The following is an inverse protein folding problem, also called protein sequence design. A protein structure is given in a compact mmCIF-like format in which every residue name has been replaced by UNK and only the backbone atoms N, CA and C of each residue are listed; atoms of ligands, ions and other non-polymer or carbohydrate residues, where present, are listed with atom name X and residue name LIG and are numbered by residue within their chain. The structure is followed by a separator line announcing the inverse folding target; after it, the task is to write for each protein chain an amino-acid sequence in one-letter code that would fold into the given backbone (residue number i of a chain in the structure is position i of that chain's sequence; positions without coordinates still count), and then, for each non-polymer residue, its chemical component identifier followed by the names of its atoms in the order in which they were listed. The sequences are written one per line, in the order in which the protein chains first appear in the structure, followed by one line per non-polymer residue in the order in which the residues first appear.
data_IF_509129779751
#
_entry.id   IF_509129779751
#
_cell.length_a   1.000
_cell.length_b   1.000
_cell.length_c   1.000
_cell.angle_alpha   90.00
_cell.angle_beta   90.00
_cell.angle_gamma   90.00
#
_symmetry.space_group_name_H-M   'P 1'
#
loop_
_entity.id
_entity.type
_entity.pdbx_description
1 polymer ?
#
# COMPACT_ATOMS: atom_id res chain seq x y z
N UNK A 1 -19.97 22.89 36.96
CA UNK A 1 -18.50 23.37 35.65
C UNK A 1 -17.58 22.00 35.61
N UNK A 2 -17.51 21.25 36.60
CA UNK A 2 -16.73 19.89 36.19
C UNK A 2 -17.18 19.01 35.41
N UNK A 3 -18.65 18.54 35.03
CA UNK A 3 -19.02 17.69 33.74
C UNK A 3 -18.52 18.29 32.54
N UNK A 4 -18.68 19.65 32.55
CA UNK A 4 -18.05 20.37 31.29
C UNK A 4 -16.66 20.39 30.76
N UNK A 5 -15.75 20.26 32.00
CA UNK A 5 -14.70 20.13 31.57
C UNK A 5 -13.95 18.72 31.38
N UNK A 6 -14.47 17.51 31.92
CA UNK A 6 -14.71 16.47 31.53
C UNK A 6 -14.86 16.23 30.35
N UNK A 7 -16.28 16.94 29.28
CA UNK A 7 -16.61 16.43 28.45
C UNK A 7 -15.58 17.42 27.23
N UNK A 8 -15.11 18.23 27.69
CA UNK A 8 -14.11 19.10 26.97
C UNK A 8 -12.43 18.33 26.40
N UNK A 9 -12.04 17.75 27.84
CA UNK A 9 -11.16 16.78 28.04
C UNK A 9 -11.16 15.32 27.25
N UNK A 10 -12.53 14.44 27.51
CA UNK A 10 -12.94 13.68 26.62
C UNK A 10 -12.86 14.06 24.95
N UNK A 11 -13.50 14.91 24.65
CA UNK A 11 -13.25 15.00 23.02
C UNK A 11 -11.81 15.19 22.75
N UNK A 12 -10.70 16.05 23.74
CA UNK A 12 -9.40 16.54 23.14
C UNK A 12 -8.87 15.08 23.39
N UNK A 13 -9.00 14.08 24.02
CA UNK A 13 -8.36 12.82 24.08
C UNK A 13 -8.80 11.95 22.96
N UNK A 14 -10.00 11.91 22.65
CA UNK A 14 -10.56 11.51 21.39
C UNK A 14 -9.99 11.81 20.53
N UNK A 15 -9.82 13.04 19.76
CA UNK A 15 -9.29 13.88 18.72
C UNK A 15 -7.84 13.81 18.57
N UNK A 16 -7.26 13.73 19.80
CA UNK A 16 -5.56 13.74 19.75
C UNK A 16 -5.58 11.72 19.10
N UNK A 17 -6.29 10.68 19.29
CA UNK A 17 -6.25 9.34 19.32
C UNK A 17 -6.92 9.31 17.93
N UNK A 18 -7.32 9.63 17.05
CA UNK A 18 -8.23 9.66 15.55
C UNK A 18 -6.95 10.41 15.09
N UNK A 19 -6.24 11.57 15.76
CA UNK A 19 -5.52 11.91 14.89
C UNK A 19 -3.97 11.54 14.70
N UNK A 20 -3.49 10.99 15.92
CA UNK A 20 -2.81 9.82 15.42
C UNK A 20 -3.21 8.87 14.66
N UNK A 21 -3.96 8.43 14.88
CA UNK A 21 -3.93 7.32 13.85
C UNK A 21 -4.32 7.57 12.37
N UNK A 22 -5.21 9.00 11.89
CA UNK A 22 -4.36 8.87 10.49
C UNK A 22 -2.97 9.67 10.04
N UNK A 23 -2.08 10.00 10.91
CA UNK A 23 -0.81 10.25 10.48
C UNK A 23 -0.52 9.11 10.54
N UNK A 24 -0.60 8.21 11.50
CA UNK A 24 0.52 6.48 11.03
C UNK A 24 -0.17 5.88 9.79
N UNK A 25 -1.65 5.63 9.96
CA UNK A 25 -2.10 5.10 8.62
C UNK A 25 -1.77 5.69 7.02
N UNK A 26 -1.55 7.05 6.89
CA UNK A 26 -1.51 8.05 6.00
C UNK A 26 0.31 7.57 5.74
N UNK A 27 0.95 7.58 6.77
CA UNK A 27 2.38 7.42 6.72
C UNK A 27 2.73 6.41 6.45
N UNK A 28 2.06 5.04 6.75
CA UNK A 28 1.94 3.50 6.54
C UNK A 28 1.67 3.44 5.01
N UNK A 29 0.66 4.18 4.77
CA UNK A 29 0.23 3.90 3.04
C UNK A 29 1.13 4.34 2.39
N UNK A 30 1.80 5.75 2.47
CA UNK A 30 2.76 6.26 1.91
C UNK A 30 4.07 5.40 1.88
N UNK A 31 4.19 5.00 2.70
CA UNK A 31 5.52 3.76 2.74
C UNK A 31 4.99 2.80 2.15
N UNK A 32 4.18 2.05 1.84
CA UNK A 32 3.54 0.60 0.91
C UNK A 32 3.63 1.26 -0.40
N UNK A 33 3.03 2.29 -0.46
CA UNK A 33 3.07 2.89 -1.79
C UNK A 33 5.01 3.33 -2.75
N UNK A 34 5.90 3.21 -1.59
CA UNK A 34 6.70 3.65 -2.22
C UNK A 34 8.10 2.22 -2.30
N UNK A 35 7.36 0.71 -1.93
CA UNK A 35 7.78 0.04 -2.08
C UNK A 35 8.41 -0.21 -4.13
N UNK A 36 9.69 -0.60 -4.25
CA UNK A 36 9.49 -1.01 -5.47
C UNK A 36 9.80 -2.44 -5.46
N UNK A 37 8.31 -2.92 -6.71
CA UNK A 37 7.60 -4.31 -6.36
C UNK A 37 9.16 -4.76 -7.86
N UNK A 38 9.97 -4.24 -8.13
CA UNK A 38 11.10 -4.45 -9.25
C UNK A 38 9.84 -4.94 -11.22
N UNK A 39 8.73 -4.12 -10.98
CA UNK A 39 8.11 -4.32 -12.10
C UNK A 39 7.83 -2.69 -12.71
N UNK A 40 7.36 -3.09 -14.44
CA UNK A 40 6.90 -1.80 -14.41
C UNK A 40 5.22 -2.20 -14.63
N UNK A 41 4.65 -1.23 -13.33
CA UNK A 41 3.63 -0.94 -13.04
C UNK A 41 1.94 -0.58 -13.71
N UNK A 42 2.92 0.23 -14.47
CA UNK A 42 0.83 1.14 -15.17
C UNK A 42 1.26 0.81 -16.51
N UNK A 43 2.60 -0.14 -17.32
CA UNK A 43 2.37 -0.37 -18.35
C UNK A 43 2.44 -1.79 -18.73
N UNK A 44 2.75 -2.82 -18.11
CA UNK A 44 2.48 -4.45 -17.85
C UNK A 44 1.12 -4.68 -17.74
N UNK A 45 0.42 -4.81 -18.81
CA UNK A 45 -0.96 -5.84 -18.49
C UNK A 45 -0.98 -7.51 -18.38
N UNK A 46 -1.70 -8.01 -17.62
CA UNK A 46 -1.78 -9.31 -17.40
C UNK A 46 -2.85 -9.69 -18.00
N UNK A 47 -3.05 -10.53 -18.71
CA UNK A 47 -4.18 -10.76 -19.47
C UNK A 47 -4.70 -12.47 -19.31
N UNK A 48 -5.74 -13.15 -19.29
CA UNK A 48 -6.55 -14.61 -18.43
C UNK A 48 -8.07 -14.82 -19.26
N UNK A 49 -7.99 -15.44 -20.15
CA UNK A 49 -9.49 -15.49 -20.57
C UNK A 49 -10.21 -16.36 -19.44
N UNK A 50 -11.43 -15.75 -19.07
CA UNK A 50 -12.81 -16.06 -18.15
C UNK A 50 -13.64 -16.97 -19.04
N UNK A 51 -14.14 -18.22 -18.58
CA UNK A 51 -15.00 -18.97 -18.75
C UNK A 51 -16.32 -19.01 -18.06
N UNK A 52 -17.17 -19.47 -18.44
CA UNK A 52 -18.75 -19.55 -17.62
C UNK A 52 -18.61 -20.89 -17.12
N UNK A 53 -18.75 -20.88 -15.44
CA UNK A 53 -17.79 -22.13 -14.66
C UNK A 53 -18.47 -23.10 -15.15
N UNK A 54 -17.15 -24.50 -14.67
CA UNK A 54 -17.86 -25.08 -15.35
C UNK A 54 -16.75 -25.78 -16.48
N UNK A 55 -16.30 -25.48 -16.90
CA UNK A 55 -15.36 -25.68 -18.48
C UNK A 55 -14.07 -25.33 -18.10
N UNK A 56 -13.64 -26.49 -17.67
CA UNK A 56 -11.95 -26.37 -17.94
C UNK A 56 -11.16 -26.44 -19.07
N UNK A 57 -10.99 -25.26 -20.01
CA UNK A 57 -10.18 -25.57 -21.10
C UNK A 57 -8.82 -24.69 -21.20
N UNK A 58 -8.14 -25.17 -20.25
CA UNK A 58 -7.06 -24.70 -19.70
C UNK A 58 -6.17 -25.80 -21.06
N UNK A 59 -6.44 -26.68 -21.51
CA UNK A 59 -5.52 -27.04 -22.55
C UNK A 59 -5.80 -26.25 -23.89
N UNK A 60 -6.43 -25.79 -24.00
CA UNK A 60 -7.11 -24.73 -25.42
C UNK A 60 -6.03 -23.36 -25.29
N UNK A 61 -6.54 -23.27 -24.27
CA UNK A 61 -5.89 -21.41 -23.80
C UNK A 61 -4.71 -21.55 -24.13
N UNK A 62 -4.02 -23.07 -23.51
CA UNK A 62 -1.90 -23.11 -23.65
C UNK A 62 -1.68 -23.22 -25.25
N UNK A 63 -2.40 -23.58 -25.81
CA UNK A 63 -2.06 -23.50 -27.49
C UNK A 63 -2.34 -22.62 -27.89
N UNK A 64 -3.71 -21.81 -27.62
CA UNK A 64 -3.95 -20.32 -28.16
C UNK A 64 -3.01 -19.07 -27.86
N UNK A 65 -2.42 -19.63 -26.34
CA UNK A 65 -1.63 -17.87 -26.20
C UNK A 65 -0.59 -17.92 -27.25
N UNK A 66 0.16 -18.92 -27.17
CA UNK A 66 1.20 -18.73 -27.82
C UNK A 66 1.00 -17.69 -29.02
N UNK A 67 -0.09 -18.34 -30.21
CA UNK A 67 -0.65 -17.51 -30.94
C UNK A 67 -0.95 -16.18 -30.67
N UNK A 68 -1.87 -16.33 -30.23
CA UNK A 68 -2.35 -14.72 -29.68
C UNK A 68 -0.76 -13.69 -29.40
N UNK A 69 -0.35 -14.31 -28.93
CA UNK A 69 0.87 -13.39 -28.72
C UNK A 69 1.53 -12.81 -29.32
N UNK A 70 1.92 -14.07 -30.85
CA UNK A 70 2.51 -13.66 -31.83
C UNK A 70 1.72 -12.64 -32.48
N UNK A 71 0.23 -12.41 -32.74
CA UNK A 71 -0.07 -11.48 -33.52
C UNK A 71 -0.25 -10.44 -32.65
N UNK A 72 -0.34 -10.58 -31.48
CA UNK A 72 -0.38 -8.70 -30.82
C UNK A 72 0.74 -8.54 -30.56
N UNK A 73 1.89 -9.00 -31.09
CA UNK A 73 3.11 -8.24 -30.78
C UNK A 73 3.35 -7.34 -32.32
N UNK A 74 2.61 -7.85 -33.17
CA UNK A 74 2.48 -6.89 -34.12
C UNK A 74 1.47 -5.86 -34.43
N UNK A 75 0.46 -5.77 -33.30
CA UNK A 75 -0.51 -5.11 -32.92
C UNK A 75 0.19 -3.28 -32.12
N UNK A 76 -0.81 -2.71 -33.19
CA UNK A 76 -0.40 -1.22 -33.18
C UNK A 76 -0.87 -0.79 -31.14
N UNK A 77 0.29 0.04 -30.53
CA UNK A 77 0.28 0.07 -29.40
C UNK A 77 0.80 -0.95 -27.90
N UNK A 78 1.46 -1.93 -28.92
CA UNK A 78 1.80 -3.24 -28.33
C UNK A 78 3.64 -2.34 -28.16
N UNK A 79 4.36 -2.84 -27.17
CA UNK A 79 5.73 -2.72 -26.71
C UNK A 79 6.66 -4.37 -26.87
N UNK A 80 5.97 -5.30 -26.03
CA UNK A 80 6.71 -6.07 -25.44
C UNK A 80 5.26 -7.24 -25.61
N UNK A 81 5.66 -8.75 -25.82
CA UNK A 81 4.16 -9.78 -25.01
C UNK A 81 5.14 -10.56 -24.86
N UNK A 82 4.75 -11.12 -23.93
CA UNK A 82 5.52 -12.81 -23.39
C UNK A 82 4.36 -13.38 -22.71
N UNK A 83 4.39 -14.60 -22.31
CA UNK A 83 3.20 -15.48 -21.66
C UNK A 83 4.31 -16.31 -20.45
N UNK A 84 3.18 -16.76 -19.65
CA UNK A 84 3.79 -18.15 -19.13
C UNK A 84 2.68 -18.54 -18.26
N UNK A 85 2.95 -19.54 -17.43
CA UNK A 85 2.02 -20.27 -16.40
C UNK A 85 1.19 -19.10 -15.70
N UNK A 86 1.62 -18.06 -15.10
CA UNK A 86 1.42 -17.28 -14.16
C UNK A 86 1.89 -15.86 -14.47
N UNK A 87 1.22 -14.92 -14.79
CA UNK A 87 2.02 -13.67 -14.54
C UNK A 87 2.24 -13.17 -13.25
N UNK A 88 3.13 -12.01 -12.98
CA UNK A 88 3.68 -10.81 -12.23
C UNK A 88 2.29 -10.75 -11.09
N UNK A 89 2.11 -10.97 -9.56
CA UNK A 89 1.47 -10.62 -8.59
C UNK A 89 0.65 -11.90 -8.61
N UNK A 90 0.74 -13.18 -9.36
CA UNK A 90 0.15 -14.36 -9.27
C UNK A 90 1.10 -15.41 -7.89
N UNK A 91 -0.21 -16.25 -7.76
CA UNK A 91 0.48 -17.29 -7.18
C UNK A 91 1.48 -18.17 -7.70
N UNK A 92 2.62 -18.80 -7.25
CA UNK A 92 3.75 -19.94 -7.74
C UNK A 92 3.75 -20.76 -6.63
N UNK A 93 4.26 -21.87 -7.98
CA UNK A 93 4.33 -23.33 -7.19
C UNK A 93 5.51 -23.37 -6.55
N UNK A 94 5.89 -24.03 -5.01
CA UNK A 94 7.05 -23.97 -4.78
C UNK A 94 7.83 -25.42 -5.17
N UNK A 95 9.20 -24.86 -5.40
CA UNK A 95 9.71 -26.03 -6.44
C UNK A 95 11.07 -26.76 -5.40
N UNK A 96 11.51 -27.51 -4.88
CA UNK A 96 12.90 -27.80 -4.59
C UNK A 96 13.96 -28.08 -5.55
N UNK A 97 14.75 -27.25 -5.17
CA UNK A 97 16.24 -27.70 -5.82
C UNK A 97 17.31 -28.10 -5.36
N UNK A 98 17.71 -28.80 -5.89
CA UNK A 98 18.90 -29.77 -5.27
C UNK A 98 20.01 -28.70 -5.91
N UNK A 99 21.92 -28.98 -5.07
CA UNK A 99 22.94 -29.21 -5.58
C UNK A 99 22.93 -30.34 -6.74
N UNK A 100 24.30 -30.33 -7.35
CA UNK A 100 24.85 -31.59 -8.28
C UNK A 100 25.18 -32.11 -6.79
N UNK A 101 24.98 -34.01 -6.62
CA UNK A 101 25.54 -34.66 -5.61
C UNK A 101 25.17 -34.30 -4.10
N UNK A 102 24.60 -33.18 -4.21
CA UNK A 102 23.91 -33.53 -2.73
C UNK A 102 22.82 -34.18 -2.47
N UNK A 103 22.98 -35.00 -0.67
CA UNK A 103 22.53 -35.90 -0.73
C UNK A 103 20.70 -35.62 -0.25
N UNK A 104 19.89 -35.94 -0.63
CA UNK A 104 18.55 -35.73 -0.05
C UNK A 104 17.54 -34.82 0.72
N UNK A 105 18.17 -33.56 0.73
CA UNK A 105 18.03 -32.18 1.23
C UNK A 105 18.00 -31.24 0.10
N UNK A 106 16.90 -30.65 -0.46
CA UNK A 106 16.98 -29.15 -0.90
C UNK A 106 17.98 -28.55 -0.46
N UNK A 107 18.45 -27.70 -1.45
CA UNK A 107 19.11 -26.18 -0.99
C UNK A 107 18.24 -25.14 -0.79
N UNK A 108 17.06 -24.75 -1.94
CA UNK A 108 16.23 -24.14 -1.36
C UNK A 108 15.05 -24.69 -2.08
N UNK A 109 13.89 -23.62 -1.29
CA UNK A 109 12.46 -24.28 -2.32
C UNK A 109 11.94 -23.17 -2.72
N UNK A 110 11.83 -22.04 -3.48
CA UNK A 110 11.90 -20.77 -4.64
C UNK A 110 10.46 -21.40 -5.30
N UNK A 111 10.18 -20.28 -5.18
CA UNK A 111 8.63 -20.06 -6.27
C UNK A 111 9.05 -20.53 -7.62
N UNK A 112 8.82 -21.01 -8.22
CA UNK A 112 8.90 -21.60 -9.79
C UNK A 112 7.89 -21.04 -10.53
N UNK A 113 7.89 -20.30 -11.68
CA UNK A 113 7.29 -19.61 -12.78
C UNK A 113 8.00 -20.51 -14.30
N UNK A 114 7.04 -21.05 -15.07
CA UNK A 114 7.30 -21.57 -16.70
C UNK A 114 7.42 -20.18 -17.23
N UNK A 115 8.05 -19.61 -18.00
CA UNK A 115 7.63 -18.26 -18.97
C UNK A 115 8.46 -18.06 -20.23
N UNK A 116 8.06 -17.65 -20.88
CA UNK A 116 8.45 -17.12 -22.64
C UNK A 116 9.51 -16.40 -22.39
N UNK A 117 10.38 -16.89 -23.56
CA UNK A 117 11.47 -15.50 -23.63
C UNK A 117 10.94 -14.09 -23.67
N UNK A 118 11.35 -13.07 -23.52
CA UNK A 118 10.59 -11.59 -23.60
C UNK A 118 9.45 -11.38 -22.19
N UNK A 119 9.52 -12.55 -21.68
CA UNK A 119 9.26 -11.87 -20.32
C UNK A 119 9.92 -11.10 -19.39
N UNK A 120 10.86 -11.30 -18.91
CA UNK A 120 11.89 -10.51 -18.09
C UNK A 120 11.40 -8.69 -18.51
N UNK A 121 11.78 -8.44 -20.24
CA UNK A 121 11.64 -7.45 -20.57
C UNK A 121 9.77 -6.57 -20.63
N UNK A 122 8.97 -7.46 -21.13
CA UNK A 122 7.69 -7.76 -21.25
C UNK A 122 6.67 -7.18 -19.34
N UNK A 123 7.43 -7.58 -18.53
CA UNK A 123 7.16 -7.29 -16.85
C UNK A 123 8.14 -6.16 -16.44
N UNK A 124 9.13 -5.24 -16.76
CA UNK A 124 10.02 -4.79 -16.59
C UNK A 124 10.67 -5.21 -15.67
N UNK A 125 11.06 -6.34 -15.35
CA UNK A 125 12.04 -7.17 -14.58
C UNK A 125 13.90 -6.99 -15.47
N UNK A 126 14.53 -6.49 -14.41
CA UNK A 126 15.81 -6.26 -14.87
C UNK A 126 16.54 -7.70 -14.73
N UNK A 127 17.26 -8.33 -15.94
CA UNK A 127 18.11 -9.04 -15.95
C UNK A 127 19.98 -8.20 -15.37
N UNK A 128 20.18 -8.85 -14.30
CA UNK A 128 21.65 -8.30 -14.13
C UNK A 128 22.51 -8.60 -14.54
N UNK A 129 22.98 -10.47 -14.69
CA UNK A 129 23.98 -10.96 -14.87
C UNK A 129 23.29 -11.93 -16.13
N UNK A 130 24.10 -12.75 -16.97
CA UNK A 130 23.42 -13.34 -17.88
C UNK A 130 23.02 -13.46 -19.00
N UNK A 131 21.55 -14.17 -19.68
CA UNK A 131 20.66 -13.66 -20.64
C UNK A 131 19.58 -14.37 -20.49
N UNK A 132 18.36 -13.84 -21.48
CA UNK A 132 16.95 -14.28 -21.19
C UNK A 132 17.36 -15.43 -21.93
N UNK A 133 16.08 -16.39 -21.70
CA UNK A 133 15.50 -17.75 -22.24
C UNK A 133 15.40 -17.21 -24.04
N UNK A 134 16.07 -18.30 -24.80
CA UNK A 134 16.22 -17.96 -26.59
C UNK A 134 15.41 -19.60 -26.59
N UNK A 135 15.26 -19.58 -28.16
CA UNK A 135 14.34 -20.51 -28.79
C UNK A 135 15.04 -22.23 -28.16
N UNK A 136 16.13 -22.66 -27.84
CA UNK A 136 16.92 -23.75 -27.45
C UNK A 136 16.97 -23.84 -26.08
N UNK A 137 16.10 -23.04 -25.47
CA UNK A 137 16.56 -23.07 -23.57
C UNK A 137 15.35 -24.16 -23.36
N UNK A 138 15.52 -25.33 -22.87
CA UNK A 138 14.50 -26.63 -22.43
C UNK A 138 14.68 -26.30 -21.02
N UNK A 139 13.29 -26.30 -20.61
CA UNK A 139 12.49 -26.35 -18.77
C UNK A 139 13.18 -27.16 -18.31
N UNK A 140 14.09 -28.52 -18.80
CA UNK A 140 14.62 -28.95 -17.81
C UNK A 140 16.33 -29.11 -17.40
N UNK A 141 17.14 -27.70 -18.15
CA UNK A 141 18.11 -27.92 -18.45
C UNK A 141 18.18 -26.23 -18.56
N UNK A 142 17.83 -25.02 -18.46
CA UNK A 142 17.72 -23.83 -18.17
C UNK A 142 17.26 -23.18 -17.53
N UNK A 143 17.56 -22.17 -16.41
CA UNK A 143 17.12 -21.69 -15.39
C UNK A 143 17.65 -20.46 -15.41
N UNK A 144 16.55 -19.33 -14.85
CA UNK A 144 17.17 -18.00 -14.78
C UNK A 144 16.67 -17.82 -13.22
N UNK A 145 17.20 -17.39 -12.75
CA UNK A 145 16.96 -17.11 -10.94
C UNK A 145 17.11 -15.69 -10.39
N UNK A 146 16.26 -15.59 -9.51
CA UNK A 146 16.59 -14.36 -8.62
C UNK A 146 17.67 -13.96 -8.08
N UNK A 147 18.11 -12.91 -7.92
CA UNK A 147 19.05 -12.32 -6.94
C UNK A 147 19.41 -13.00 -5.61
N UNK A 148 18.40 -13.19 -4.73
CA UNK A 148 17.94 -13.61 -3.73
C UNK A 148 18.44 -14.59 -3.69
N UNK A 149 17.60 -15.69 -4.53
CA UNK A 149 18.15 -17.21 -5.19
C UNK A 149 19.95 -17.21 -5.17
N UNK A 150 20.23 -16.87 -6.02
CA UNK A 150 21.77 -16.77 -6.47
C UNK A 150 22.64 -16.50 -5.17
N UNK A 151 22.14 -15.53 -4.38
CA UNK A 151 22.82 -15.32 -3.27
C UNK A 151 22.78 -16.29 -2.15
N UNK A 152 21.55 -17.15 -1.71
CA UNK A 152 21.32 -18.14 -0.82
C UNK A 152 22.43 -19.06 -1.30
N UNK A 153 22.07 -19.79 -2.65
CA UNK A 153 22.58 -20.66 -3.13
C UNK A 153 24.27 -20.33 -3.18
N UNK A 154 24.81 -19.91 -4.31
CA UNK A 154 26.26 -19.36 -4.67
C UNK A 154 27.10 -17.99 -3.64
N UNK A 155 26.93 -18.00 -2.59
CA UNK A 155 27.25 -16.98 -1.57
C UNK A 155 28.50 -16.18 -1.97
N UNK A 156 28.46 -15.17 -2.40
CA UNK A 156 30.32 -14.17 -3.31
C UNK A 156 30.29 -14.83 -4.54
N UNK A 157 29.59 -15.60 -4.98
CA UNK A 157 30.20 -16.16 -6.25
C UNK A 157 29.07 -15.77 -7.35
N UNK A 158 29.74 -15.81 -8.73
CA UNK A 158 28.18 -15.66 -9.96
C UNK A 158 27.47 -16.84 -9.75
N UNK A 159 26.10 -16.83 -10.25
CA UNK A 159 25.43 -17.88 -10.23
C UNK A 159 25.53 -17.90 -11.57
N UNK A 160 25.74 -17.18 -12.73
CA UNK A 160 25.51 -17.65 -14.07
C UNK A 160 26.85 -18.57 -14.96
N UNK A 161 26.67 -19.67 -15.21
CA UNK A 161 27.27 -21.42 -15.39
C UNK A 161 27.57 -22.10 -14.67
N UNK A 162 26.79 -21.91 -13.31
CA UNK A 162 26.36 -22.59 -12.16
C UNK A 162 25.34 -23.83 -12.87
N UNK A 163 24.89 -24.64 -11.90
CA UNK A 163 23.83 -25.50 -12.11
C UNK A 163 22.94 -26.10 -10.85
N UNK A 164 21.93 -26.26 -11.24
CA UNK A 164 20.48 -27.13 -10.21
C UNK A 164 19.97 -28.02 -10.56
N UNK A 165 19.94 -28.85 -9.94
CA UNK A 165 18.97 -30.60 -9.87
C UNK A 165 17.32 -29.67 -9.66
N UNK A 166 16.68 -29.63 -10.52
CA UNK A 166 15.22 -29.49 -10.06
C UNK A 166 14.76 -30.55 -9.81
N UNK A 167 13.82 -31.00 -9.08
CA UNK A 167 13.25 -32.13 -8.26
C UNK A 167 14.38 -33.12 -7.92
N UNK A 168 14.10 -34.11 -6.86
CA UNK A 168 14.71 -34.96 -6.64
C UNK A 168 15.53 -36.35 -7.33
N UNK A 169 14.00 -36.81 -8.45
CA UNK A 169 14.46 -38.07 -9.56
C UNK A 169 14.99 -38.16 -10.55
N UNK A 170 16.65 -37.84 -10.60
CA UNK A 170 16.74 -38.41 -12.33
C UNK A 170 17.37 -36.80 -13.26
N UNK A 171 16.82 -35.72 -13.01
CA UNK A 171 16.77 -34.95 -13.64
C UNK A 171 18.00 -34.19 -13.90
N UNK A 172 18.23 -33.87 -15.21
CA UNK A 172 20.14 -33.63 -15.53
C UNK A 172 20.03 -32.10 -14.56
N UNK A 173 21.00 -31.54 -14.56
CA UNK A 173 21.37 -30.22 -14.07
C UNK A 173 21.04 -29.37 -14.96
N UNK A 174 20.23 -28.28 -14.53
CA UNK A 174 19.68 -27.11 -15.17
C UNK A 174 20.41 -25.98 -15.23
N UNK A 175 20.99 -25.76 -16.08
CA UNK A 175 22.48 -24.50 -15.93
C UNK A 175 21.46 -23.25 -15.94
N UNK A 176 22.35 -22.35 -15.00
CA UNK A 176 22.01 -20.50 -14.31
C UNK A 176 22.42 -20.18 -15.76
N UNK A 177 21.42 -19.59 -16.32
CA UNK A 177 21.64 -18.64 -18.08
C UNK A 177 21.57 -17.43 -17.53
N UNK A 178 21.02 -17.12 -16.88
CA UNK A 178 20.60 -15.78 -15.96
C UNK A 178 20.42 -15.33 -14.73
N UNK A 179 20.38 -14.40 -14.25
CA UNK A 179 19.85 -13.79 -12.41
C UNK A 179 18.97 -12.18 -13.16
N UNK A 180 17.95 -12.27 -12.55
CA UNK A 180 17.10 -11.33 -12.48
C UNK A 180 16.78 -10.48 -11.13
N UNK A 181 16.12 -9.26 -11.44
CA UNK A 181 16.37 -8.50 -10.06
C UNK A 181 15.29 -9.37 -9.68
N UNK A 182 15.12 -9.21 -7.69
CA UNK A 182 14.18 -9.86 -6.89
C UNK A 182 12.67 -8.70 -7.26
N UNK A 183 11.38 -9.38 -6.98
CA UNK A 183 10.18 -8.94 -7.40
C UNK A 183 9.53 -9.40 -6.11
N UNK A 184 8.46 -8.47 -5.80
CA UNK A 184 7.37 -9.20 -4.55
C UNK A 184 6.42 -9.65 -5.57
N UNK A 185 6.45 -10.96 -5.67
CA UNK A 185 5.29 -12.30 -6.23
C UNK A 185 3.87 -12.26 -6.09
N UNK A 186 3.35 -12.02 -4.39
CA UNK A 186 2.16 -12.35 -3.91
C UNK A 186 1.65 -11.65 -3.45
N UNK A 187 2.40 -10.47 -2.34
CA UNK A 187 2.03 -9.50 -1.56
C UNK A 187 2.84 -8.36 -1.84
N UNK A 188 2.15 -7.44 -1.43
CA UNK A 188 2.91 -6.16 -1.03
C UNK A 188 4.08 -6.27 -0.03
N UNK A 189 3.81 -6.75 1.35
CA UNK A 189 4.44 -6.59 2.02
C UNK A 189 4.66 -8.10 1.93
N UNK A 190 6.03 -8.75 1.65
CA UNK A 190 6.70 -10.06 1.96
C UNK A 190 8.51 -9.66 1.98
N UNK A 191 8.39 -10.79 2.87
CA UNK A 191 9.91 -10.49 2.58
C UNK A 191 10.41 -11.37 1.12
N UNK A 192 11.15 -10.96 0.39
CA UNK A 192 11.95 -11.31 -0.37
C UNK A 192 12.34 -12.87 -0.76
N UNK A 193 11.39 -13.64 -1.57
CA UNK A 193 11.05 -14.44 -1.68
C UNK A 193 12.48 -15.46 -2.97
N UNK A 194 13.05 -16.34 -2.47
CA UNK A 194 13.81 -16.69 -3.71
C UNK A 194 13.00 -17.00 -4.87
N UNK A 195 13.34 -17.18 -6.47
CA UNK A 195 12.48 -16.91 -7.32
C UNK A 195 13.07 -17.80 -8.30
N UNK A 196 12.67 -18.67 -9.48
CA UNK A 196 13.11 -19.79 -10.25
C UNK A 196 11.95 -19.48 -11.05
N UNK A 197 12.79 -19.03 -12.45
CA UNK A 197 11.89 -18.88 -13.76
C UNK A 197 12.79 -20.07 -14.59
N UNK A 198 11.69 -21.23 -15.06
CA UNK A 198 12.23 -21.64 -16.28
C UNK A 198 11.68 -21.95 -17.47
N UNK A 199 11.62 -21.90 -18.85
CA UNK A 199 10.79 -22.32 -20.12
C UNK A 199 10.00 -22.70 -20.01
N UNK A 200 8.98 -21.75 -20.74
CA UNK A 200 7.81 -22.96 -21.01
C UNK A 200 7.83 -24.04 -21.74
N UNK A 201 7.27 -24.96 -21.64
CA UNK A 201 6.80 -26.10 -22.62
C UNK A 201 5.53 -25.92 -23.39
N UNK A 202 5.67 -25.58 -24.64
CA UNK A 202 4.99 -25.26 -25.78
C UNK A 202 4.05 -26.80 -25.43
N UNK A 203 4.37 -27.78 -25.65
CA UNK A 203 3.99 -28.94 -25.94
C UNK A 203 2.95 -29.43 -24.56
N UNK A 204 3.41 -28.62 -22.86
CA UNK A 204 2.50 -28.94 -21.78
C UNK A 204 1.39 -28.08 -21.36
N UNK A 205 0.51 -29.05 -21.84
CA UNK A 205 -0.78 -28.43 -21.91
C UNK A 205 -1.27 -28.75 -20.55
N UNK A 206 -0.83 -29.30 -19.51
CA UNK A 206 -1.59 -29.32 -18.16
C UNK A 206 -1.54 -28.17 -17.59
N UNK A 207 -1.69 -27.95 -16.35
CA UNK A 207 -1.32 -27.14 -15.38
C UNK A 207 -0.45 -26.38 -15.31
N UNK A 208 0.95 -26.96 -15.95
CA UNK A 208 2.14 -26.20 -15.95
C UNK A 208 2.32 -25.39 -17.30
N UNK A 209 1.70 -25.68 -18.38
CA UNK A 209 1.52 -24.74 -19.65
C UNK A 209 0.80 -23.29 -19.56
N UNK A 210 1.29 -22.70 -20.38
CA UNK A 210 0.89 -21.15 -20.88
C UNK A 210 -0.35 -20.90 -20.10
N UNK A 211 -0.71 -19.95 -19.48
CA UNK A 211 -2.44 -19.45 -19.02
C UNK A 211 -2.26 -18.18 -19.09
N UNK A 212 -1.15 -17.54 -18.84
CA UNK A 212 -1.69 -16.14 -18.61
C UNK A 212 -0.73 -15.41 -20.03
N UNK A 213 -1.38 -14.38 -20.63
CA UNK A 213 -0.50 -13.43 -21.38
C UNK A 213 -0.23 -12.38 -20.75
N UNK A 214 1.18 -11.88 -20.93
CA UNK A 214 1.87 -10.77 -20.09
C UNK A 214 2.01 -9.56 -21.21
N UNK A 215 1.43 -8.35 -21.57
CA UNK A 215 1.94 -7.51 -22.57
C UNK A 215 2.31 -5.81 -21.66
N UNK A 216 3.72 -5.71 -22.74
CA UNK A 216 4.08 -4.41 -22.24
C UNK A 216 3.24 -3.59 -23.27
N UNK A 217 2.55 -2.55 -22.97
CA UNK A 217 1.67 -1.72 -23.92
C UNK A 217 2.82 -0.08 -23.98
N UNK A 218 2.67 0.41 -25.41
CA UNK A 218 2.76 1.77 -25.25
C UNK A 218 2.02 2.89 -24.41
N UNK A 219 2.69 3.79 -23.81
CA UNK A 219 1.88 5.26 -22.98
C UNK A 219 0.78 5.46 -23.12
N UNK A 220 -0.77 5.50 -22.89
CA UNK A 220 -1.78 5.17 -23.40
C UNK A 220 -2.56 4.64 -24.29
N UNK A 221 -1.81 3.51 -24.73
CA UNK A 221 -2.53 2.47 -25.39
C UNK A 221 -2.95 1.35 -24.58
N UNK A 222 -3.08 0.92 -22.95
CA UNK A 222 -3.43 0.22 -22.55
C UNK A 222 -5.20 -0.04 -22.95
N UNK A 223 -5.95 0.67 -23.05
CA UNK A 223 -7.59 0.51 -23.07
C UNK A 223 -7.09 -0.46 -24.86
N UNK A 224 -6.80 0.18 -25.90
CA UNK A 224 -6.45 -0.44 -27.26
C UNK A 224 -5.82 -2.02 -27.23
N UNK A 225 -5.15 -2.05 -26.40
CA UNK A 225 -4.10 -3.01 -26.17
C UNK A 225 -4.92 -3.93 -26.03
N UNK A 226 -5.61 -3.78 -24.63
CA UNK A 226 -6.72 -4.66 -23.91
C UNK A 226 -8.13 -5.35 -24.97
N UNK A 227 -8.75 -4.27 -25.77
CA UNK A 227 -9.59 -4.63 -26.97
C UNK A 227 -8.90 -5.35 -27.95
N UNK A 228 -7.58 -5.22 -28.11
CA UNK A 228 -7.58 -6.41 -29.42
C UNK A 228 -6.97 -7.52 -28.70
N UNK A 229 -6.47 -7.53 -27.93
CA UNK A 229 -6.39 -8.57 -26.74
C UNK A 229 -7.52 -9.55 -26.48
N UNK A 230 -8.93 -8.61 -26.09
CA UNK A 230 -9.88 -9.78 -26.25
C UNK A 230 -10.42 -9.85 -27.64
N UNK A 231 -10.40 -9.50 -29.04
CA UNK A 231 -10.89 -10.16 -29.91
C UNK A 231 -9.99 -11.12 -30.64
N UNK A 232 -8.36 -11.32 -29.69
CA UNK A 232 -7.73 -12.29 -30.75
C UNK A 232 -7.98 -13.37 -29.39
N UNK A 233 -8.57 -13.03 -28.53
CA UNK A 233 -8.98 -14.46 -27.97
C UNK A 233 -9.94 -15.03 -28.29
N UNK A 234 -11.07 -13.90 -28.34
CA UNK A 234 -12.73 -14.51 -29.21
C UNK A 234 -12.35 -15.61 -30.17
N UNK A 235 -11.46 -14.85 -31.01
CA UNK A 235 -10.80 -15.56 -32.69
C UNK A 235 -10.70 -16.60 -32.16
N UNK A 236 -9.34 -16.94 -31.43
CA UNK A 236 -9.02 -18.14 -31.39
C UNK A 236 -9.77 -19.11 -30.23
N UNK A 237 -10.05 -19.13 -29.50
CA UNK A 237 -10.91 -19.76 -28.30
C UNK A 237 -12.77 -19.39 -28.09
N UNK A 238 -13.25 -19.46 -29.44
CA UNK A 238 -14.62 -18.80 -29.47
C UNK A 238 -15.37 -17.69 -28.29
N UNK A 239 -16.18 -18.53 -27.66
CA UNK A 239 -17.22 -18.04 -26.44
C UNK A 239 -16.03 -17.98 -24.89
N UNK A 240 -15.54 -17.14 -25.46
CA UNK A 240 -15.06 -16.13 -24.09
C UNK A 240 -15.64 -15.29 -23.41
N UNK A 241 -16.15 -16.01 -22.25
CA UNK A 241 -16.83 -14.80 -21.71
C UNK A 241 -16.59 -13.76 -21.01
N UNK A 242 -15.08 -13.02 -20.53
CA UNK A 242 -14.63 -12.23 -21.04
C UNK A 242 -13.62 -12.17 -20.52
N UNK A 243 -12.35 -11.47 -20.68
CA UNK A 243 -10.42 -11.04 -20.55
C UNK A 243 -10.93 -10.23 -19.02
N UNK A 244 -9.92 -11.26 -18.27
CA UNK A 244 -9.32 -10.37 -16.88
C UNK A 244 -7.93 -9.80 -17.40
N UNK A 245 -8.52 -8.69 -17.64
CA UNK A 245 -7.24 -8.02 -18.04
C UNK A 245 -6.96 -6.84 -17.36
N UNK A 246 -5.70 -6.74 -16.42
CA UNK A 246 -5.07 -6.04 -15.21
C UNK A 246 -3.73 -5.74 -15.59
N UNK A 247 -3.63 -4.29 -15.15
CA UNK A 247 -2.36 -3.41 -15.14
C UNK A 247 -1.65 -4.51 -13.49
N UNK A 248 -0.38 -4.03 -13.14
CA UNK A 248 -0.12 -4.60 -11.87
C UNK A 248 -0.20 -3.70 -11.14
N UNK A 249 -0.53 -2.35 -11.78
CA UNK A 249 -1.11 -1.52 -10.63
C UNK A 249 -2.15 -1.40 -9.97
N UNK A 250 -2.99 -1.71 -10.79
CA UNK A 250 -4.62 -1.91 -10.48
C UNK A 250 -4.63 -3.64 -9.66
N UNK A 251 -3.92 -4.48 -9.46
CA UNK A 251 -3.42 -5.49 -8.60
C UNK A 251 -3.18 -4.85 -7.38
N UNK A 252 -2.27 -4.21 -7.36
CA UNK A 252 -1.41 -3.51 -5.96
C UNK A 252 -2.80 -3.23 -5.62
N UNK A 253 -3.75 -2.05 -5.93
CA UNK A 253 -4.68 -1.24 -5.68
C UNK A 253 -5.72 -1.77 -4.75
N UNK A 254 -5.62 -3.18 -4.93
CA UNK A 254 -6.60 -3.91 -4.61
C UNK A 254 -5.91 -4.30 -3.28
N UNK A 255 -5.03 -4.82 -2.90
CA UNK A 255 -4.23 -4.84 -1.55
C UNK A 255 -3.82 -3.78 -0.73
N UNK A 256 -3.59 -2.56 -1.58
CA UNK A 256 -3.94 -1.08 -1.10
C UNK A 256 -4.89 -0.68 0.26
N UNK A 257 -6.07 -1.05 -0.78
CA UNK A 257 -7.42 -1.53 0.06
C UNK A 257 -7.65 -0.34 1.82
N UNK A 258 -6.58 -1.65 2.73
CA UNK A 258 -6.98 -1.74 4.27
C UNK A 258 -6.08 -0.31 4.65
N UNK A 259 -5.53 0.00 3.84
CA UNK A 259 -4.39 1.18 4.43
C UNK A 259 -5.10 2.31 3.72
N UNK A 260 -6.03 2.35 2.92
CA UNK A 260 -6.72 3.59 2.31
C UNK A 260 -7.68 3.61 2.93
N UNK A 261 -8.41 2.88 3.82
CA UNK A 261 -9.60 2.90 4.16
C UNK A 261 -9.19 3.52 5.27
N UNK A 262 -8.62 2.64 6.22
CA UNK A 262 -7.86 3.12 7.38
C UNK A 262 -7.54 4.80 7.42
N UNK A 263 -6.85 5.05 6.34
CA UNK A 263 -6.55 6.50 6.05
C UNK A 263 -7.56 7.17 6.03
N UNK A 264 -8.48 7.06 5.11
CA UNK A 264 -9.73 7.79 4.83
C UNK A 264 -10.51 7.96 5.73
N UNK A 265 -10.67 6.63 6.78
CA UNK A 265 -11.72 6.75 7.83
C UNK A 265 -10.93 7.86 9.16
N UNK A 266 -9.97 6.90 9.67
CA UNK A 266 -9.12 7.75 10.65
C UNK A 266 -8.98 9.33 10.25
N UNK A 267 -8.57 10.06 9.02
CA UNK A 267 -8.79 11.20 8.98
C UNK A 267 -10.06 12.48 8.92
N UNK A 268 -11.27 11.42 8.33
CA UNK A 268 -12.58 12.31 8.58
C UNK A 268 -12.89 11.83 9.46
N UNK A 269 -12.67 11.06 10.49
CA UNK A 269 -13.24 10.82 12.08
C UNK A 269 -12.48 11.78 12.59
N UNK A 270 -11.19 11.68 12.56
CA UNK A 270 -10.14 12.97 12.66
C UNK A 270 -10.51 13.99 12.90
N UNK A 271 -10.77 14.68 11.52
CA UNK A 271 -11.30 16.10 11.08
C UNK A 271 -12.58 16.58 11.65
N UNK A 272 -13.71 15.68 11.76
CA UNK A 272 -14.97 15.52 12.45
C UNK A 272 -14.59 15.90 13.89
N UNK A 273 -13.98 14.80 14.94
CA UNK A 273 -13.36 15.10 15.91
C UNK A 273 -13.00 16.37 16.47
N UNK A 274 -11.94 16.92 16.05
CA UNK A 274 -10.88 18.09 15.72
C UNK A 274 -12.46 19.36 15.72
N UNK A 275 -12.95 19.32 14.64
CA UNK A 275 -14.05 20.12 14.45
C UNK A 275 -15.17 20.30 16.03
N UNK A 276 -15.79 18.93 16.44
CA UNK A 276 -16.71 18.55 17.76
C UNK A 276 -15.66 19.64 19.06
N UNK A 277 -14.65 18.97 19.04
CA UNK A 277 -13.67 19.70 20.01
C UNK A 277 -13.60 21.37 20.20
N UNK A 278 -13.25 21.58 18.73
CA UNK A 278 -12.80 23.54 18.55
C UNK A 278 -14.61 23.98 18.91
N UNK A 279 -15.73 23.36 18.53
CA UNK A 279 -17.23 23.75 19.00
C UNK A 279 -17.35 23.50 20.33
N UNK A 280 -16.79 22.53 20.96
CA UNK A 280 -16.65 22.30 22.29
C UNK A 280 -16.02 23.02 23.04
N UNK A 281 -14.79 24.05 23.34
CA UNK A 281 -13.92 24.89 23.85
C UNK A 281 -14.72 26.03 23.30
N UNK A 282 -14.97 26.79 21.79
CA UNK A 282 -16.23 27.83 21.58
C UNK A 282 -16.93 28.06 22.23
N UNK A 283 -17.80 26.72 22.29
CA UNK A 283 -19.27 27.06 23.29
C UNK A 283 -18.64 27.37 25.40
N UNK A 284 -17.97 26.61 25.37
CA UNK A 284 -17.42 26.73 26.87
C UNK A 284 -17.07 28.33 27.41
N UNK A 285 -15.91 28.73 26.07
CA UNK A 285 -15.55 30.06 26.43
C UNK A 285 -16.44 30.74 26.69
N UNK A 286 -17.72 30.71 25.44
CA UNK A 286 -18.26 31.87 25.41
C UNK A 286 -19.65 31.71 26.08
N UNK A 287 -19.49 30.76 26.97
CA UNK A 287 -20.52 30.86 27.93
C UNK A 287 -19.93 31.00 29.80
N UNK A 288 -18.42 31.02 29.51
CA UNK A 288 -18.03 31.14 30.75
C UNK A 288 -17.67 33.27 30.57
N UNK A 289 -17.67 33.57 29.12
CA UNK A 289 -17.58 35.21 28.96
C UNK A 289 -18.70 35.92 29.24
N UNK A 290 -20.33 35.10 28.98
CA UNK A 290 -21.35 35.50 28.99
C UNK A 290 -21.31 35.73 30.72
N UNK A 291 -20.97 34.54 31.56
CA UNK A 291 -21.57 34.53 33.06
C UNK A 291 -20.28 35.78 33.77
N UNK A 292 -19.33 36.33 33.12
CA UNK A 292 -18.59 36.94 33.60
C UNK A 292 -18.34 38.39 33.23
N UNK A 293 -18.65 38.28 32.62
CA UNK A 293 -19.31 40.38 31.26
C UNK A 293 -19.31 41.06 32.56
N UNK A 294 -19.82 40.75 32.91
CA UNK A 294 -20.41 42.16 34.85
C UNK A 294 -19.27 42.26 35.20
N UNK A 295 -18.17 41.40 35.88
CA UNK A 295 -17.03 41.39 36.65
C UNK A 295 -15.98 41.66 35.96
N UNK A 296 -15.75 41.38 34.38
CA UNK A 296 -14.60 42.33 33.49
C UNK A 296 -15.34 43.47 33.02
N UNK A 297 -16.69 43.63 33.09
CA UNK A 297 -16.58 45.51 32.81
C UNK A 297 -15.92 46.27 33.70
N UNK A 298 -16.34 45.51 35.12
CA UNK A 298 -16.15 46.80 36.73
C UNK A 298 -14.47 46.68 36.58
N UNK A 299 -13.92 45.43 36.39
CA UNK A 299 -12.20 45.17 36.38
C UNK A 299 -11.77 46.75 35.12
N UNK A 300 -12.31 46.46 34.05
CA UNK A 300 -11.94 47.48 32.98
C UNK A 300 -11.78 48.78 33.28
N UNK A 301 -13.44 48.92 34.13
CA UNK A 301 -13.60 50.27 34.58
C UNK A 301 -12.65 50.87 35.50
N UNK A 302 -11.87 50.07 36.41
CA UNK A 302 -11.51 50.33 37.21
C UNK A 302 -9.91 50.28 37.09
N UNK A 303 -9.48 50.32 35.65
CA UNK A 303 -8.03 50.31 34.93
C UNK A 303 -7.71 49.20 34.43
N UNK A 304 -8.17 47.88 34.60
CA UNK A 304 -7.37 46.67 34.46
C UNK A 304 -7.18 46.28 33.13
N UNK A 305 -6.68 46.11 32.72
CA UNK A 305 -5.86 45.62 31.15
C UNK A 305 -6.79 44.58 30.31
N UNK A 306 -7.17 45.07 29.18
CA UNK A 306 -8.07 43.57 28.53
C UNK A 306 -7.22 42.51 28.11
N UNK A 307 -5.53 42.76 28.40
CA UNK A 307 -4.86 41.30 27.91
C UNK A 307 -4.94 40.45 29.59
N UNK A 308 -5.19 40.79 30.32
CA UNK A 308 -5.37 40.20 32.00
C UNK A 308 -6.42 39.60 31.91
N UNK A 309 -7.36 40.09 31.09
CA UNK A 309 -9.36 40.00 31.59
C UNK A 309 -8.89 38.23 30.26
N UNK A 310 -8.34 38.64 29.06
CA UNK A 310 -8.80 37.08 27.89
C UNK A 310 -7.82 36.49 28.54
N UNK A 311 -6.54 36.28 29.41
CA UNK A 311 -6.00 35.72 30.04
C UNK A 311 -6.29 34.17 31.01
N UNK A 312 -6.99 34.99 31.85
CA UNK A 312 -8.04 34.30 32.74
C UNK A 312 -9.24 33.12 32.16
N UNK A 313 -9.70 33.88 30.93
CA UNK A 313 -10.56 33.00 30.13
C UNK A 313 -9.64 31.56 29.33
N UNK A 314 -8.48 32.20 28.69
CA UNK A 314 -7.79 30.90 28.05
C UNK A 314 -7.63 30.23 29.35
N UNK A 315 -6.75 30.49 30.55
CA UNK A 315 -6.46 29.65 31.09
C UNK A 315 -7.33 29.12 31.94
N UNK A 316 -8.90 29.24 32.08
CA UNK A 316 -9.60 28.37 32.06
C UNK A 316 -10.04 27.09 31.55
N UNK A 317 -9.73 26.81 30.04
CA UNK A 317 -10.03 25.91 29.10
C UNK A 317 -8.41 25.07 28.74
N UNK A 318 -7.41 25.92 28.79
CA UNK A 318 -6.29 24.99 28.27
C UNK A 318 -5.59 24.21 29.64
N UNK A 319 -6.39 24.39 30.85
CA UNK A 319 -6.53 22.52 31.99
C UNK A 319 -7.11 21.97 31.32
N UNK A 320 -8.18 21.90 31.19
CA UNK A 320 -8.93 20.37 30.78
C UNK A 320 -8.95 20.19 29.15
N UNK A 321 -8.51 20.68 28.24
CA UNK A 321 -7.67 20.55 27.03
C UNK A 321 -6.56 19.84 26.99
N UNK A 322 -5.66 20.55 28.24
CA UNK A 322 -3.88 20.02 28.48
C UNK A 322 -4.43 18.05 29.05
N UNK A 323 -5.44 18.21 30.15
CA UNK A 323 -5.38 16.92 30.59
C UNK A 323 -6.60 15.96 29.58
N UNK A 324 -7.02 16.95 28.61
CA UNK A 324 -7.64 15.61 27.70
C UNK A 324 -6.35 15.25 26.22
N UNK A 325 -5.51 16.30 26.27
CA UNK A 325 -4.22 15.91 25.54
C UNK A 325 -3.56 14.90 25.78
N UNK A 326 -2.90 14.88 27.23
CA UNK A 326 -2.44 14.30 27.70
C UNK A 326 -2.24 12.75 27.97
N UNK A 327 -3.79 13.11 28.11
CA UNK A 327 -4.72 11.43 28.36
C UNK A 327 -4.90 10.62 27.15
N UNK A 328 -5.27 11.17 26.16
CA UNK A 328 -5.61 11.52 24.01
C UNK A 328 -3.40 10.79 24.34
N UNK A 329 -2.86 10.94 24.72
CA UNK A 329 -1.55 10.52 24.15
C UNK A 329 -0.72 9.52 24.49
N UNK A 330 -1.38 8.60 26.06
CA UNK A 330 -1.29 7.98 26.97
C UNK A 330 -1.74 7.16 26.54
N UNK A 331 -3.47 6.64 26.39
CA UNK A 331 -4.20 5.87 25.67
C UNK A 331 -3.63 5.48 24.12
N UNK A 332 -3.34 6.59 23.40
CA UNK A 332 -3.12 5.99 21.93
C UNK A 332 -1.10 5.41 22.16
N UNK A 333 -0.48 6.14 23.04
CA UNK A 333 0.83 5.38 23.34
C UNK A 333 0.74 3.95 23.88
N UNK A 334 -0.59 3.35 24.95
CA UNK A 334 -1.25 1.67 25.40
C UNK A 334 -1.58 1.39 24.31
N UNK A 335 -2.53 1.71 23.51
CA UNK A 335 -3.29 1.02 22.79
C UNK A 335 -2.17 1.11 21.07
N UNK A 336 -1.36 1.71 20.95
CA UNK A 336 -0.37 1.56 19.79
C UNK A 336 -0.17 0.17 19.48
N UNK A 337 0.08 -0.55 20.13
CA UNK A 337 0.68 -1.82 20.11
C UNK A 337 -0.67 -2.85 19.44
N UNK A 338 -1.86 -2.86 19.60
CA UNK A 338 -2.84 -3.30 18.64
C UNK A 338 -2.53 -2.93 17.73
N UNK A 339 -2.68 -1.69 16.97
CA UNK A 339 -2.17 -1.13 15.26
C UNK A 339 -1.03 -1.52 14.83
N UNK A 340 0.18 -2.20 15.60
CA UNK A 340 1.50 -2.02 15.13
C UNK A 340 1.12 -3.17 13.29
N UNK A 341 0.49 -4.57 13.90
CA UNK A 341 0.49 -5.36 12.90
C UNK A 341 -0.43 -4.77 11.98
N UNK A 342 -1.27 -3.79 11.62
CA UNK A 342 -1.71 -3.24 10.46
C UNK A 342 -0.82 -1.74 9.74
N UNK A 343 0.19 -1.18 10.64
CA UNK A 343 1.36 -0.31 9.98
C UNK A 343 2.45 -1.03 9.55
N UNK A 344 2.72 -0.49 8.29
CA UNK A 344 3.45 -0.92 7.27
C UNK A 344 5.24 0.26 7.56
N UNK A 345 6.30 -0.43 8.10
CA UNK A 345 7.28 0.75 8.24
C UNK A 345 7.60 1.98 8.75
N UNK A 346 6.45 1.55 9.67
CA UNK A 346 6.31 3.35 10.53
C UNK A 346 6.65 2.44 12.09
N UNK A 347 6.97 2.76 13.43
CA UNK A 347 6.23 2.38 14.88
C UNK A 347 5.03 2.96 14.74
N UNK A 348 3.73 1.98 15.28
CA UNK A 348 3.09 3.37 16.42
C UNK A 348 2.76 3.93 17.59
N UNK A 349 4.66 4.12 17.56
CA UNK A 349 5.02 4.98 18.86
C UNK A 349 5.59 5.93 17.81
N UNK A 350 5.80 6.23 17.17
CA UNK A 350 6.39 7.47 16.21
C UNK A 350 6.15 8.61 17.31
N UNK A 351 7.33 9.06 17.97
CA UNK A 351 7.09 10.63 18.65
C UNK A 351 6.63 11.67 17.88
N UNK A 352 7.32 11.85 16.48
CA UNK A 352 6.54 13.03 15.47
C UNK A 352 5.57 12.67 15.28
N UNK A 353 4.70 12.04 15.17
CA UNK A 353 3.35 11.54 14.87
C UNK A 353 2.29 12.30 16.40
N UNK A 354 2.86 11.58 17.60
CA UNK A 354 2.48 12.18 18.86
C UNK A 354 2.41 13.82 18.72
N UNK A 355 3.98 14.76 18.53
CA UNK A 355 3.85 15.50 18.86
C UNK A 355 2.91 16.10 17.75
N UNK A 356 2.79 16.29 16.59
CA UNK A 356 2.01 16.61 15.53
C UNK A 356 0.33 16.71 15.81
N UNK A 357 0.29 15.41 16.32
CA UNK A 357 -1.34 15.86 17.05
C UNK A 357 -1.67 16.69 18.07
N UNK A 358 -0.77 16.56 19.29
CA UNK A 358 -0.80 17.41 20.77
C UNK A 358 -0.58 18.81 19.85
N UNK A 359 0.10 19.05 19.11
CA UNK A 359 0.32 20.69 18.13
C UNK A 359 -1.16 21.10 17.55
N UNK A 360 -1.62 20.03 16.90
CA UNK A 360 -2.29 20.60 16.00
C UNK A 360 -3.57 20.34 17.00
N UNK A 361 -3.85 19.83 17.88
CA UNK A 361 -5.54 19.60 18.91
C UNK A 361 -5.57 20.99 19.86
N UNK A 362 -3.75 21.72 20.20
CA UNK A 362 -3.94 22.64 20.92
C UNK A 362 -3.50 23.73 19.69
N UNK A 363 -3.50 23.99 19.15
CA UNK A 363 -3.97 25.26 17.83
C UNK A 363 -5.13 24.93 17.42
N UNK A 364 -5.73 24.11 17.24
CA UNK A 364 -7.20 24.18 17.28
C UNK A 364 -7.89 24.63 18.20
N UNK A 365 -7.31 24.08 19.74
CA UNK A 365 -8.36 24.76 20.60
C UNK A 365 -7.92 26.02 20.91
N UNK A 366 -6.65 26.80 20.94
CA UNK A 366 -6.28 27.82 20.80
C UNK A 366 -7.47 29.11 19.56
N UNK A 367 -7.39 28.87 18.65
CA UNK A 367 -8.12 29.41 17.39
C UNK A 367 -9.44 29.13 17.68
N UNK A 368 -9.93 28.66 17.91
CA UNK A 368 -11.73 28.72 19.05
C UNK A 368 -11.90 29.12 19.76
N UNK A 369 -10.70 29.78 20.97
CA UNK A 369 -10.96 30.53 22.27
C UNK A 369 -10.67 32.00 21.31
N UNK A 370 -10.06 32.54 19.89
CA UNK A 370 -9.82 33.49 19.78
C UNK A 370 -11.69 34.70 19.59
N UNK A 371 -12.20 33.91 19.12
CA UNK A 371 -13.46 34.67 18.44
C UNK A 371 -14.15 34.95 19.92
N UNK A 372 -14.39 34.31 21.11
CA UNK A 372 -14.97 34.97 22.29
C UNK A 372 -14.09 35.77 23.14
N UNK A 373 -12.72 35.30 23.02
CA UNK A 373 -12.13 36.60 23.50
C UNK A 373 -11.76 37.53 22.74
N UNK A 374 -11.78 38.15 21.63
CA UNK A 374 -11.83 39.05 21.51
C UNK A 374 -13.46 40.16 20.93
N UNK A 375 -14.55 39.02 21.30
CA UNK A 375 -15.78 39.63 21.75
C UNK A 375 -15.78 40.19 23.23
N UNK A 376 -15.09 39.14 23.99
CA UNK A 376 -14.97 39.61 25.65
C UNK A 376 -13.92 41.25 25.89
N UNK A 377 -12.99 41.03 24.60
CA UNK A 377 -12.22 42.71 24.69
C UNK A 377 -13.02 43.82 24.46
N UNK A 378 -14.13 43.71 23.25
CA UNK A 378 -14.52 44.57 22.84
C UNK A 378 -15.76 44.90 23.23
N UNK A 379 -16.13 44.26 24.28
CA UNK A 379 -17.32 44.93 25.10
C UNK A 379 -17.15 46.49 25.72
N UNK A 380 -17.93 47.10 24.92
CA UNK A 380 -18.29 48.25 25.98
C UNK A 380 -18.90 48.43 27.32
N UNK A 381 -17.61 49.05 28.39
CA UNK A 381 -18.11 48.43 29.66
C UNK A 381 -19.06 49.98 29.54
N UNK A 382 -19.64 51.03 28.96
CA UNK A 382 -21.06 51.63 29.45
C UNK A 382 -22.37 50.81 29.28
N UNK A 383 -22.59 49.94 28.31
CA UNK A 383 -23.30 49.35 27.67
C UNK A 383 -23.62 47.93 28.62
N UNK A 384 -22.68 47.88 29.35
CA UNK A 384 -22.80 46.12 30.23
C UNK A 384 -22.90 46.94 31.94
N UNK A 385 -22.99 48.42 32.04
CA UNK A 385 -23.41 48.74 33.12
C UNK A 385 -25.19 49.04 33.35
N UNK A 386 -25.63 49.48 32.14
CA UNK A 386 -27.05 50.13 31.51
C UNK A 386 -28.06 48.86 31.69
N UNK A 387 -27.74 47.46 31.71
CA UNK A 387 -28.81 45.95 31.61
C UNK A 387 -28.72 46.08 33.29
N UNK A 388 -29.39 46.36 34.17
CA UNK A 388 -30.25 46.05 34.75
C UNK A 388 -31.60 46.24 34.53
#
# INVERSE_FOLDING_TARGET
SRVRNGLVALQAALSVILVIGAGLFIQSLRNVQRIDLGFNMDRSLTMQPVFVAGQDRGAEVARAIPVIAERLMRAPGVEKVAFGQAGPMAGASLYAVYRPGANAQPVATPSSVAVSPGYFAATGMRLIEGRDFGPGDRPDRSVVVSRSLAQLVWPGKSAVGECLVLEMSGNPCAAVIGVVNDVHRSRIIETTSPQLYRPVDLNDVSLRGPRQLVVLARAGAVMTVTRLAMQEFQRELGDVGALSSRTLSEAMARQLRPWRLGATLFTAFGALAVLVAAFGVYSVVSYTVSQRMHEMGVRVALGGSLRNTAGIVVRGVSFPLGIGILGGLVLAFAGGSLLQSLLYGISAKDPRMFAFAAAAIACAGMIATLGPALRAAKADPIAVLRIQ
#
